data_IF_015913953369
#
_entry.id   IF_015913953369
#
_cell.length_a   1.000
_cell.length_b   1.000
_cell.length_c   1.000
_cell.angle_alpha   90.00
_cell.angle_beta   90.00
_cell.angle_gamma   90.00
#
_symmetry.space_group_name_H-M   'P 1'
#
loop_
_entity.id
_entity.type
_entity.pdbx_description
1 polymer ?
#
# COMPACT_ATOMS: atom_id res chain seq x y z
N UNK A 1 6.57 41.92 35.16
CA UNK A 1 5.42 42.23 33.91
C UNK A 1 6.18 41.80 32.63
N UNK A 2 7.56 41.59 32.09
CA UNK A 2 7.52 41.39 30.63
C UNK A 2 7.09 39.64 30.82
N UNK A 3 8.18 39.54 31.92
CA UNK A 3 8.29 37.85 31.67
C UNK A 3 6.80 37.46 32.11
N UNK A 4 6.23 37.66 32.40
CA UNK A 4 4.50 37.46 32.45
C UNK A 4 4.18 37.36 30.91
N UNK A 5 4.37 38.80 30.22
CA UNK A 5 4.09 38.67 29.23
C UNK A 5 4.21 37.75 28.16
N UNK A 6 5.79 37.37 28.28
CA UNK A 6 6.34 36.01 27.60
C UNK A 6 5.89 34.84 27.92
N UNK A 7 5.51 34.70 29.17
CA UNK A 7 5.30 33.14 29.59
C UNK A 7 3.44 32.99 29.21
N UNK A 8 2.66 33.45 29.00
CA UNK A 8 1.00 34.37 28.45
C UNK A 8 1.65 33.83 27.06
N UNK A 9 2.08 34.60 26.46
CA UNK A 9 2.68 34.51 24.60
C UNK A 9 2.72 33.14 24.35
N UNK A 10 3.73 32.58 25.07
CA UNK A 10 4.10 31.02 24.62
C UNK A 10 2.92 30.24 25.14
N UNK A 11 2.56 30.23 26.60
CA UNK A 11 1.09 29.62 26.55
C UNK A 11 0.06 29.69 25.57
N UNK A 12 -0.38 30.76 25.07
CA UNK A 12 -1.25 31.24 24.08
C UNK A 12 -0.57 30.44 22.61
N UNK A 13 0.78 30.03 22.39
CA UNK A 13 1.23 29.61 21.35
C UNK A 13 0.64 28.02 21.70
N UNK A 14 0.78 27.24 22.28
CA UNK A 14 1.09 25.58 22.55
C UNK A 14 -0.56 25.18 22.49
N UNK A 15 -1.48 26.02 22.33
CA UNK A 15 -3.13 25.72 23.17
C UNK A 15 -4.05 25.18 22.18
N UNK A 16 -3.83 25.42 20.86
CA UNK A 16 -4.81 25.24 20.11
C UNK A 16 -5.27 24.39 18.52
N UNK A 17 -4.24 23.70 18.98
CA UNK A 17 -4.45 22.28 18.01
C UNK A 17 -4.10 21.38 18.54
N UNK A 18 -5.45 20.41 18.23
CA UNK A 18 -5.56 18.86 19.06
C UNK A 18 -4.27 18.13 18.75
N UNK A 19 -3.87 17.34 20.02
CA UNK A 19 -2.09 16.67 19.92
C UNK A 19 -2.49 15.52 18.92
N UNK A 20 -3.58 15.22 18.08
CA UNK A 20 -4.05 14.44 17.00
C UNK A 20 -3.32 14.96 15.72
N UNK A 21 -3.78 16.22 15.63
CA UNK A 21 -3.37 17.11 14.39
C UNK A 21 -2.18 17.31 14.15
N UNK A 22 -1.22 18.12 15.13
CA UNK A 22 -0.01 17.99 15.35
C UNK A 22 0.74 16.79 15.05
N UNK A 23 0.35 15.41 15.23
CA UNK A 23 1.47 14.46 15.26
C UNK A 23 0.45 14.06 13.35
N UNK A 24 0.28 14.09 13.21
CA UNK A 24 -0.49 14.04 11.88
C UNK A 24 -0.39 14.48 11.10
N UNK A 25 0.22 15.83 11.06
CA UNK A 25 1.14 17.35 10.36
C UNK A 25 2.42 16.95 10.61
N UNK A 26 2.88 16.44 11.44
CA UNK A 26 4.41 16.22 11.60
C UNK A 26 4.58 15.10 10.64
N UNK A 27 3.91 13.77 10.96
CA UNK A 27 4.24 12.39 10.01
C UNK A 27 3.97 12.54 8.69
N UNK A 28 3.17 13.55 8.00
CA UNK A 28 3.00 14.03 7.07
C UNK A 28 3.88 15.02 6.22
N UNK A 29 4.33 15.67 6.74
CA UNK A 29 6.05 16.15 6.76
C UNK A 29 6.87 15.57 6.59
N UNK A 30 7.17 14.85 7.78
CA UNK A 30 8.41 13.91 7.48
C UNK A 30 8.25 12.61 6.56
N UNK A 31 6.97 12.90 6.12
CA UNK A 31 6.85 11.31 5.04
C UNK A 31 7.36 11.89 3.48
N UNK A 32 6.70 13.03 3.47
CA UNK A 32 7.58 13.80 2.42
C UNK A 32 8.53 14.36 2.15
N UNK A 33 9.16 14.94 3.19
CA UNK A 33 10.76 14.75 3.29
C UNK A 33 11.40 13.45 3.13
N UNK A 34 10.68 12.51 2.53
CA UNK A 34 11.60 11.05 2.64
C UNK A 34 11.67 10.35 4.01
N UNK A 35 11.40 10.82 5.38
CA UNK A 35 12.60 10.40 6.65
C UNK A 35 11.43 9.29 6.92
N UNK A 36 9.99 9.37 6.94
CA UNK A 36 9.22 8.61 7.06
C UNK A 36 8.71 7.66 5.77
N UNK A 37 7.98 6.24 6.09
CA UNK A 37 7.52 5.86 4.69
C UNK A 37 6.05 6.79 4.31
N UNK A 38 6.61 6.33 3.07
CA UNK A 38 5.42 6.87 2.02
C UNK A 38 4.49 6.39 1.32
N UNK A 39 3.19 6.64 0.27
CA UNK A 39 3.19 6.01 -0.34
C UNK A 39 1.47 6.88 -1.04
N UNK A 40 1.59 6.57 -2.58
CA UNK A 40 0.28 7.37 -2.77
C UNK A 40 0.17 6.76 -3.50
N UNK A 41 -1.74 6.71 -3.47
CA UNK A 41 -2.68 5.30 -4.44
C UNK A 41 -3.35 6.53 -5.50
N UNK A 42 -3.24 6.19 -6.80
CA UNK A 42 -4.05 7.20 -7.53
C UNK A 42 -5.05 5.90 -8.86
N UNK A 43 -6.30 6.22 -8.73
CA UNK A 43 -6.78 5.63 -9.15
C UNK A 43 -7.34 6.24 -10.18
N UNK A 44 -7.70 5.39 -11.18
CA UNK A 44 -8.58 5.63 -12.53
C UNK A 44 -9.85 6.11 -12.67
N UNK A 45 -10.50 5.31 -12.11
CA UNK A 45 -12.18 5.22 -11.81
C UNK A 45 -12.53 5.97 -10.22
N UNK A 46 -13.74 6.36 -10.50
CA UNK A 46 -14.42 6.72 -9.05
C UNK A 46 -15.93 5.84 -9.36
N UNK A 47 -15.17 4.49 -9.24
CA UNK A 47 -16.59 3.94 -9.11
C UNK A 47 -16.92 3.42 -7.53
N UNK A 48 -18.01 2.96 -7.68
CA UNK A 48 -18.40 2.30 -6.08
C UNK A 48 -18.90 0.94 -6.37
N UNK A 49 -18.59 0.10 -5.47
CA UNK A 49 -19.33 -1.40 -5.31
C UNK A 49 -20.22 -1.45 -4.46
N UNK A 50 -21.13 -2.38 -4.41
CA UNK A 50 -22.51 -2.99 -3.27
C UNK A 50 -21.17 -3.06 -2.04
N UNK A 51 -21.69 -2.64 -0.82
CA UNK A 51 -21.31 -3.10 0.20
C UNK A 51 -21.01 -4.95 0.46
N UNK A 52 -22.10 -5.32 -0.06
CA UNK A 52 -22.26 -6.88 -0.11
C UNK A 52 -21.50 -7.87 -1.46
N UNK A 53 -20.40 -7.41 -1.86
CA UNK A 53 -20.22 -7.36 -2.96
C UNK A 53 -18.76 -8.67 -2.69
N UNK A 54 -18.97 -9.92 -3.16
CA UNK A 54 -17.88 -10.72 -3.05
C UNK A 54 -16.93 -10.25 -3.97
N UNK A 55 -15.77 -9.95 -3.21
CA UNK A 55 -14.01 -9.70 -4.19
C UNK A 55 -13.17 -10.83 -3.70
N UNK A 56 -13.05 -11.33 -5.08
CA UNK A 56 -11.68 -12.68 -5.04
C UNK A 56 -10.32 -11.82 -5.44
N UNK A 57 -9.31 -12.21 -4.59
CA UNK A 57 -7.92 -11.55 -4.66
C UNK A 57 -7.01 -12.35 -5.32
N UNK A 58 -6.29 -12.14 -6.37
CA UNK A 58 -5.15 -12.81 -7.08
C UNK A 58 -4.28 -12.23 -7.04
N UNK A 59 -3.18 -12.50 -7.25
CA UNK A 59 -1.48 -11.85 -7.09
C UNK A 59 -0.34 -12.59 -8.54
N UNK A 60 -0.67 -11.97 -9.23
CA UNK A 60 0.57 -11.99 -10.53
C UNK A 60 2.00 -12.63 -9.75
N UNK A 61 3.01 -13.63 -10.30
CA UNK A 61 3.75 -13.88 -9.74
C UNK A 61 4.69 -13.29 -10.00
N UNK A 62 5.39 -12.89 -9.36
CA UNK A 62 6.81 -11.51 -9.30
C UNK A 62 8.03 -12.28 -9.28
N UNK A 63 9.20 -11.55 -10.17
CA UNK A 63 10.73 -12.50 -10.14
C UNK A 63 11.03 -11.22 -9.75
N UNK A 64 11.50 -10.57 -9.44
CA UNK A 64 12.73 -8.95 -8.98
C UNK A 64 13.43 -9.74 -10.25
N UNK A 65 14.23 -8.50 -10.71
CA UNK A 65 15.43 -8.59 -11.88
C UNK A 65 16.69 -8.66 -10.60
N UNK A 66 17.51 -9.20 -10.41
CA UNK A 66 18.69 -9.40 -9.98
C UNK A 66 19.06 -10.48 -9.16
N UNK A 67 19.66 -11.11 -8.55
CA UNK A 67 20.38 -11.94 -7.66
C UNK A 67 20.47 -11.61 -6.12
N UNK A 68 18.84 -10.85 -6.14
CA UNK A 68 18.60 -10.66 -4.71
C UNK A 68 17.60 -11.98 -4.12
N UNK A 69 17.49 -12.46 -2.88
CA UNK A 69 16.35 -13.46 -2.42
C UNK A 69 15.13 -12.89 -3.02
N UNK A 70 14.54 -13.99 -3.26
CA UNK A 70 13.15 -14.22 -3.61
C UNK A 70 11.81 -13.69 -2.96
N UNK A 71 11.09 -12.67 -3.04
CA UNK A 71 10.10 -12.26 -1.78
C UNK A 71 8.68 -13.07 -1.69
N UNK A 72 8.53 -12.91 -0.46
CA UNK A 72 7.33 -13.82 0.37
C UNK A 72 6.29 -13.65 -1.27
N UNK A 73 6.02 -15.00 -1.88
CA UNK A 73 4.90 -15.15 -2.84
C UNK A 73 3.83 -14.75 -2.18
N UNK A 74 3.00 -13.74 -3.23
CA UNK A 74 1.27 -13.69 -2.87
C UNK A 74 1.05 -12.70 -1.50
N UNK A 75 1.98 -12.09 -1.17
CA UNK A 75 2.29 -10.79 -0.24
C UNK A 75 1.14 -9.99 -0.47
N UNK A 76 1.30 -9.55 -1.36
CA UNK A 76 0.64 -8.02 -1.98
C UNK A 76 -0.63 -9.08 -1.56
N UNK A 77 -1.45 -9.95 -2.54
CA UNK A 77 -2.81 -10.52 -2.10
C UNK A 77 -3.28 -10.87 -0.56
N UNK A 78 -2.43 -11.22 0.38
CA UNK A 78 -2.29 -11.49 1.68
C UNK A 78 -2.36 -10.20 2.08
N UNK A 79 -2.07 -9.10 2.07
CA UNK A 79 -2.18 -7.50 2.54
C UNK A 79 -3.73 -6.92 1.89
N UNK A 80 -3.81 -7.25 0.49
CA UNK A 80 -5.43 -6.79 0.11
C UNK A 80 -5.98 -7.19 0.77
N UNK A 81 -5.82 -8.99 0.92
CA UNK A 81 -6.88 -9.34 2.12
C UNK A 81 -7.45 -8.78 3.30
N UNK A 82 -6.21 -8.64 4.42
CA UNK A 82 -6.51 -8.30 5.64
C UNK A 82 -6.90 -6.92 5.89
N UNK A 83 -6.85 -5.84 4.39
CA UNK A 83 -7.37 -4.64 4.07
C UNK A 83 -8.65 -4.16 3.89
N UNK A 84 -9.02 -5.36 2.98
CA UNK A 84 -10.45 -5.48 2.56
C UNK A 84 -11.41 -6.12 2.93
N UNK A 85 -11.21 -6.73 4.13
CA UNK A 85 -12.29 -8.17 5.02
C UNK A 85 -12.70 -7.02 6.05
N UNK A 86 -12.30 -5.97 6.55
CA UNK A 86 -12.35 -4.78 6.97
C UNK A 86 -13.88 -4.19 6.29
N UNK A 87 -13.53 -3.72 5.35
CA UNK A 87 -15.13 -3.74 4.28
C UNK A 87 -15.96 -4.15 3.69
N UNK A 88 -15.54 -5.14 3.42
CA UNK A 88 -16.68 -6.11 2.62
C UNK A 88 -16.72 -7.63 3.37
N UNK A 89 -18.00 -7.97 3.52
CA UNK A 89 -17.92 -9.15 4.42
C UNK A 89 -18.00 -10.35 3.29
N UNK A 90 -17.37 -10.52 1.90
CA UNK A 90 -17.12 -11.33 1.61
C UNK A 90 -16.04 -10.94 0.86
N UNK A 91 -14.83 -11.95 1.51
CA UNK A 91 -13.21 -11.56 0.73
C UNK A 91 -12.67 -13.10 0.42
N UNK A 92 -12.27 -13.55 -0.79
CA UNK A 92 -11.44 -14.60 -0.49
C UNK A 92 -10.00 -14.72 -1.43
N UNK A 93 -8.85 -14.84 -0.97
CA UNK A 93 -7.92 -14.73 -1.41
C UNK A 93 -7.23 -16.19 -2.67
N UNK A 94 -6.79 -16.00 -3.44
CA UNK A 94 -6.14 -17.09 -3.58
C UNK A 94 -5.25 -17.74 -2.63
N UNK A 95 -4.51 -19.36 -3.06
CA UNK A 95 -3.80 -19.73 -2.06
C UNK A 95 -2.16 -19.33 -2.48
N UNK A 96 -2.14 -19.16 -3.53
CA UNK A 96 -1.09 -18.77 -4.26
C UNK A 96 -0.94 -18.15 -5.24
N UNK A 97 0.31 -17.59 -6.16
CA UNK A 97 0.73 -16.52 -6.83
C UNK A 97 -0.56 -17.16 -8.62
N UNK A 98 -1.38 -16.56 -8.83
CA UNK A 98 -2.30 -16.82 -10.34
C UNK A 98 -1.55 -16.16 -11.29
N UNK A 99 -1.88 -16.77 -12.70
CA UNK A 99 -2.35 -15.99 -13.61
C UNK A 99 -3.37 -15.06 -13.75
N UNK A 100 -3.69 -13.86 -14.51
CA UNK A 100 -4.69 -13.13 -14.53
C UNK A 100 -6.06 -14.02 -15.03
N UNK A 101 -5.90 -15.02 -15.94
CA UNK A 101 -6.95 -15.94 -16.32
C UNK A 101 -7.45 -16.75 -15.40
N UNK A 102 -6.77 -17.37 -14.42
CA UNK A 102 -6.64 -18.33 -13.95
C UNK A 102 -7.09 -17.72 -12.81
N UNK A 103 -6.88 -16.56 -12.09
CA UNK A 103 -7.60 -15.55 -11.22
C UNK A 103 -9.32 -15.33 -11.68
N UNK A 104 -9.46 -15.16 -12.29
CA UNK A 104 -11.02 -15.19 -13.02
C UNK A 104 -11.37 -16.33 -12.82
N UNK A 105 -11.12 -17.37 -13.64
CA UNK A 105 -11.47 -18.34 -13.48
C UNK A 105 -11.86 -18.95 -11.95
N UNK A 106 -10.86 -19.03 -10.83
CA UNK A 106 -11.14 -19.43 -9.64
C UNK A 106 -12.53 -18.38 -9.37
N UNK A 107 -12.06 -16.98 -9.23
CA UNK A 107 -13.40 -16.16 -9.05
C UNK A 107 -14.62 -16.56 -9.61
N UNK A 108 -14.78 -16.69 -10.77
CA UNK A 108 -16.04 -17.86 -11.18
C UNK A 108 -16.39 -19.08 -10.70
N UNK A 109 -15.26 -20.04 -10.05
CA UNK A 109 -15.75 -21.07 -9.60
C UNK A 109 -16.11 -20.67 -8.74
N UNK A 110 -16.08 -19.75 -7.39
CA UNK A 110 -16.53 -19.37 -6.21
C UNK A 110 -17.79 -18.49 -5.74
N UNK A 111 -17.91 -17.83 -7.11
CA UNK A 111 -19.00 -17.17 -7.28
C UNK A 111 -18.61 -15.68 -7.09
N UNK A 112 -17.52 -15.32 -7.06
CA UNK A 112 -17.05 -13.72 -6.59
C UNK A 112 -17.68 -12.95 -7.61
N UNK A 113 -18.19 -11.84 -7.55
CA UNK A 113 -18.79 -10.39 -7.95
C UNK A 113 -17.63 -10.17 -9.26
N UNK A 114 -16.52 -9.48 -8.04
CA UNK A 114 -15.02 -8.90 -8.66
C UNK A 114 -13.76 -9.97 -8.65
N UNK A 115 -13.18 -9.53 -9.47
CA UNK A 115 -11.33 -10.11 -9.05
C UNK A 115 -10.62 -8.90 -8.95
N UNK A 116 -9.95 -8.52 -7.73
CA UNK A 116 -9.22 -7.56 -7.00
C UNK A 116 -7.62 -8.26 -7.73
N UNK A 117 -7.18 -8.28 -8.74
CA UNK A 117 -5.92 -8.81 -9.43
C UNK A 117 -4.46 -7.76 -9.33
N UNK A 118 -3.92 -8.36 -8.32
CA UNK A 118 -2.44 -7.07 -8.02
C UNK A 118 -1.35 -8.03 -8.53
N UNK A 119 -0.79 -7.09 -9.16
CA UNK A 119 0.58 -7.95 -9.75
C UNK A 119 2.09 -6.22 -9.40
N UNK A 120 2.74 -6.31 -9.21
CA UNK A 120 3.97 -5.30 -9.28
C UNK A 120 4.26 -4.85 -10.50
N UNK A 121 4.55 -3.90 -10.89
CA UNK A 121 4.80 -3.06 -12.12
C UNK A 121 6.26 -2.38 -12.33
N UNK A 122 6.79 -2.26 -11.09
CA UNK A 122 8.39 -1.96 -11.29
C UNK A 122 8.91 -1.93 -9.94
N UNK A 123 10.09 -2.23 -9.93
CA UNK A 123 11.31 -2.05 -8.70
C UNK A 123 12.17 -1.34 -9.56
N UNK A 124 12.29 0.13 -9.14
CA UNK A 124 13.36 1.26 -9.98
C UNK A 124 14.83 0.96 -8.69
N UNK A 125 15.53 -0.12 -9.08
CA UNK A 125 17.07 -0.42 -9.11
C UNK A 125 17.57 1.09 -9.17
N UNK A 126 17.21 2.53 -8.45
CA UNK A 126 18.28 3.42 -8.74
C UNK A 126 19.38 3.26 -7.90
N UNK A 127 20.27 2.49 -8.24
CA UNK A 127 21.79 2.75 -8.00
C UNK A 127 22.58 4.04 -7.88
N UNK A 128 22.49 4.31 -6.38
CA UNK A 128 23.28 5.43 -5.91
C UNK A 128 24.68 5.48 -6.28
N UNK A 129 25.57 6.13 -7.01
CA UNK A 129 26.28 6.72 -7.28
C UNK A 129 27.57 7.36 -6.28
N UNK A 130 28.48 6.64 -5.71
CA UNK A 130 28.80 7.00 -4.74
C UNK A 130 29.73 6.11 -3.35
N UNK A 131 30.14 5.30 -3.79
CA UNK A 131 31.28 4.56 -2.66
C UNK A 131 30.75 3.76 -1.06
N UNK A 132 29.92 3.29 -1.35
CA UNK A 132 29.67 2.86 -0.18
C UNK A 132 29.57 1.32 0.24
N UNK A 133 30.41 0.80 0.68
CA UNK A 133 30.90 -0.27 2.09
C UNK A 133 31.21 -1.79 0.83
N UNK A 134 32.35 -2.50 1.78
CA UNK A 134 32.23 -3.79 1.88
C UNK A 134 31.16 -4.24 3.42
N UNK A 135 30.69 -5.46 2.88
CA UNK A 135 30.75 -6.35 3.68
C UNK A 135 29.09 -7.79 3.33
N UNK A 136 30.10 -8.59 3.23
CA UNK A 136 29.61 -9.94 2.76
C UNK A 136 28.56 -10.09 3.84
N UNK A 137 27.28 -9.89 4.52
CA UNK A 137 26.39 -10.42 5.54
C UNK A 137 24.98 -9.89 4.44
N UNK A 138 24.50 -9.75 3.62
CA UNK A 138 23.31 -8.98 2.76
C UNK A 138 22.52 -10.05 2.82
N UNK A 139 22.05 -11.19 3.92
CA UNK A 139 21.41 -11.54 3.62
C UNK A 139 19.96 -10.63 4.11
N UNK A 140 18.47 -11.02 3.38
CA UNK A 140 17.49 -10.56 3.90
C UNK A 140 17.73 -8.54 3.03
N UNK A 141 18.50 -8.47 2.13
CA UNK A 141 18.30 -7.44 1.46
C UNK A 141 18.04 -7.27 -0.08
N UNK A 142 17.09 -7.68 0.01
CA UNK A 142 15.80 -6.81 -0.75
C UNK A 142 15.70 -5.95 -1.23
N UNK A 143 16.40 -4.45 -1.66
CA UNK A 143 16.28 -3.35 -1.65
C UNK A 143 14.48 -2.92 -1.97
N UNK A 144 13.95 -2.51 -1.07
CA UNK A 144 12.48 -2.16 -1.22
C UNK A 144 12.88 -1.08 -1.24
N UNK A 145 13.38 0.19 -1.87
CA UNK A 145 13.67 1.44 -1.19
C UNK A 145 12.62 2.21 -2.41
N UNK A 146 11.67 1.27 -3.15
CA UNK A 146 10.74 1.97 -3.94
C UNK A 146 10.07 0.77 -4.78
N UNK A 147 8.93 0.70 -4.35
CA UNK A 147 7.85 0.05 -4.95
C UNK A 147 6.62 0.15 -5.68
N UNK A 148 5.88 -0.26 -6.67
CA UNK A 148 4.86 0.13 -7.84
C UNK A 148 4.19 -1.38 -7.72
N UNK A 149 3.03 -1.39 -6.87
CA UNK A 149 1.64 -2.23 -6.84
C UNK A 149 0.82 -1.54 -7.70
N UNK A 150 0.28 -2.07 -8.84
CA UNK A 150 -0.99 -2.09 -9.59
C UNK A 150 -1.85 -3.42 -9.06
N UNK A 151 -3.18 -2.60 -8.79
CA UNK A 151 -4.14 -3.21 -8.69
C UNK A 151 -5.25 -2.52 -9.52
N UNK A 152 -5.85 -3.66 -10.37
CA UNK A 152 -7.15 -3.81 -11.26
C UNK A 152 -8.09 -4.78 -10.59
N UNK A 153 -9.51 -3.89 -10.51
CA UNK A 153 -10.71 -4.61 -10.14
C UNK A 153 -11.25 -4.87 -11.37
N UNK A 154 -11.73 -5.67 -11.44
CA UNK A 154 -12.45 -6.82 -13.08
C UNK A 154 -13.55 -7.16 -12.48
N UNK A 155 -14.54 -7.24 -13.22
CA UNK A 155 -15.83 -7.60 -13.17
C UNK A 155 -15.74 -9.41 -13.37
N UNK A 156 -16.45 -9.86 -12.50
CA UNK A 156 -15.74 -11.72 -13.17
C UNK A 156 -16.63 -12.19 -14.12
N UNK A 157 -18.26 -11.67 -14.21
CA UNK A 157 -19.05 -11.92 -15.29
C UNK A 157 -18.08 -11.54 -16.73
N UNK A 158 -18.04 -10.05 -16.91
CA UNK A 158 -18.11 -9.61 -17.99
C UNK A 158 -16.63 -9.55 -18.32
N UNK A 159 -15.55 -9.87 -17.45
CA UNK A 159 -14.05 -9.35 -17.55
C UNK A 159 -13.86 -7.85 -18.14
N UNK A 160 -14.88 -6.83 -17.56
CA UNK A 160 -14.81 -6.16 -18.03
C UNK A 160 -14.20 -4.79 -16.64
N UNK A 161 -12.56 -4.19 -17.17
CA UNK A 161 -11.98 -3.43 -16.17
C UNK A 161 -13.00 -2.26 -15.53
N UNK A 162 -13.29 -2.56 -14.13
CA UNK A 162 -14.07 -1.86 -13.44
C UNK A 162 -13.17 -0.55 -12.72
N UNK A 163 -11.96 -1.03 -12.35
CA UNK A 163 -10.81 0.51 -11.87
C UNK A 163 -9.29 -0.12 -11.30
N UNK A 164 -8.39 0.65 -11.62
CA UNK A 164 -7.62 0.24 -11.30
C UNK A 164 -6.67 1.44 -10.83
N UNK A 165 -6.18 0.68 -9.45
CA UNK A 165 -4.79 1.84 -8.33
C UNK A 165 -3.56 1.21 -8.81
N UNK A 166 -2.66 2.34 -8.78
CA UNK A 166 -1.30 2.48 -8.84
C UNK A 166 -1.04 3.29 -7.64
N UNK A 167 -0.17 2.14 -6.29
CA UNK A 167 0.15 2.20 -5.42
C UNK A 167 1.72 2.35 -5.39
N UNK A 168 2.35 3.79 -5.14
CA UNK A 168 3.35 4.08 -4.82
C UNK A 168 4.02 3.81 -3.56
N UNK A 169 5.02 2.89 -3.68
CA UNK A 169 5.44 3.17 -1.74
C UNK A 169 6.82 3.69 -1.35
N UNK A 170 7.33 4.21 -0.95
CA UNK A 170 8.90 4.71 -0.72
C UNK A 170 8.98 3.74 0.51
N UNK A 171 10.22 3.29 1.31
CA UNK A 171 10.59 3.46 2.61
C UNK A 171 11.56 4.76 3.29
N UNK A 172 11.03 4.91 4.31
CA UNK A 172 11.55 6.14 4.46
C UNK A 172 13.23 6.02 5.50
N UNK A 173 13.82 7.08 5.28
CA UNK A 173 15.36 6.63 5.82
C UNK A 173 15.22 6.42 7.15
N UNK A 174 14.42 6.30 7.94
CA UNK A 174 14.57 5.98 9.36
C UNK A 174 14.04 4.61 9.75
N UNK A 175 13.59 4.08 8.62
CA UNK A 175 12.76 2.88 8.27
C UNK A 175 13.38 2.22 7.80
N UNK A 176 14.60 2.36 7.31
CA UNK A 176 15.16 1.22 5.95
C UNK A 176 15.92 -0.23 6.93
N UNK A 177 15.32 -0.83 7.81
CA UNK A 177 16.09 -1.82 8.14
C UNK A 177 14.70 -2.91 7.98
N UNK A 178 13.53 -2.46 8.34
CA UNK A 178 12.29 -3.22 9.32
C UNK A 178 11.47 -3.37 8.29
N UNK A 179 11.03 -2.61 7.03
CA UNK A 179 9.68 -2.24 6.15
C UNK A 179 9.19 -3.51 5.43
N UNK A 180 8.16 -4.44 6.31
CA UNK A 180 7.60 -5.45 5.69
C UNK A 180 6.47 -4.61 4.65
N UNK A 181 6.22 -6.03 3.75
CA UNK A 181 4.65 -5.28 2.76
C UNK A 181 3.59 -4.70 3.62
N UNK A 182 3.31 -5.50 4.84
CA UNK A 182 2.38 -4.80 5.54
C UNK A 182 2.27 -3.51 5.81
N UNK A 183 3.34 -2.64 5.99
CA UNK A 183 3.59 -1.49 6.52
C UNK A 183 3.49 -0.42 5.76
N UNK A 184 4.07 -0.69 4.16
CA UNK A 184 3.78 0.11 2.73
C UNK A 184 2.49 0.02 2.48
N UNK A 185 1.95 -1.19 2.30
CA UNK A 185 0.77 -2.05 1.79
C UNK A 185 -0.32 -1.39 2.35
N UNK A 186 -0.71 -1.94 3.66
CA UNK A 186 -1.83 -1.74 4.64
C UNK A 186 -2.86 -0.45 4.36
N UNK A 187 -1.98 0.76 4.82
CA UNK A 187 -2.69 1.51 4.38
C UNK A 187 -3.77 2.10 3.69
N UNK A 188 -2.23 2.63 1.94
CA UNK A 188 -3.35 2.63 0.90
C UNK A 188 -3.96 1.37 0.50
N UNK A 189 -4.14 0.32 0.56
CA UNK A 189 -5.40 -0.61 0.30
C UNK A 189 -6.50 -0.76 1.16
N UNK A 190 -6.36 0.02 2.47
CA UNK A 190 -7.26 -0.07 3.41
C UNK A 190 -8.19 1.39 2.14
N UNK A 191 -7.20 2.21 2.44
CA UNK A 191 -7.62 3.70 1.31
C UNK A 191 -8.83 2.95 0.41
N UNK A 192 -8.01 2.66 -0.78
CA UNK A 192 -8.51 2.18 -1.86
C UNK A 192 -9.64 1.15 -1.82
N UNK A 193 -10.03 0.63 -0.37
CA UNK A 193 -11.10 -0.37 -0.47
C UNK A 193 -12.29 0.63 0.26
N UNK A 194 -12.25 1.73 0.99
CA UNK A 194 -12.93 2.37 1.82
C UNK A 194 -13.43 3.37 0.41
N UNK A 195 -12.47 3.67 -0.11
CA UNK A 195 -12.83 4.59 -1.30
C UNK A 195 -13.65 3.80 -2.52
N UNK A 196 -14.35 2.68 -2.63
CA UNK A 196 -14.55 1.90 -3.35
C UNK A 196 -16.14 1.42 -2.89
N UNK A 197 -16.20 1.69 -1.18
CA UNK A 197 -17.61 2.31 -0.69
C UNK A 197 -18.18 3.70 -0.76
N UNK A 198 -17.18 4.75 -1.70
CA UNK A 198 -17.62 5.75 -1.67
C UNK A 198 -17.19 6.52 -0.02
N UNK A 199 -16.33 6.03 0.54
CA UNK A 199 -15.90 6.60 1.90
C UNK A 199 -14.81 7.28 1.35
N UNK A 200 -14.83 8.38 1.12
CA UNK A 200 -13.23 9.31 0.68
C UNK A 200 -13.42 10.39 1.77
N UNK A 201 -12.50 10.64 2.00
CA UNK A 201 -12.38 12.14 3.21
C UNK A 201 -12.58 13.29 1.73
#
# INVERSE_FOLDING_TARGET
>A
MRSLVLLLALMALGGCMNVSDMGEGVRYHLSDAGLLDHSDTRRTLSIRLQPDSFIFIGQGAFVPPGKGPVPRQNAVAEQAFKSFVEYFPLVRRAQGPLGLEDAIAQARSVGADYVLYTRFARTDDRIGNGDEWYDEQAVDRLGWDTGVVQMMLIETSTRYLIDTARIKSRGGLLTFHDNTPEDLLGAPMREYARSLLGMSE
#
